data_IF_223952653893
#
_entry.id   IF_223952653893
#
_cell.length_a   1.000
_cell.length_b   1.000
_cell.length_c   1.000
_cell.angle_alpha   90.00
_cell.angle_beta   90.00
_cell.angle_gamma   90.00
#
_symmetry.space_group_name_H-M   'P 1'
#
loop_
_entity.id
_entity.type
_entity.pdbx_description
1 polymer ?
#
# COMPACT_ATOMS: atom_id res chain seq x y z
N UNK A 1 -7.74 -14.91 -3.44
CA UNK A 1 -6.82 -15.22 -2.31
C UNK A 1 -5.64 -15.14 -2.70
N UNK A 2 -4.50 -14.50 -2.21
CA UNK A 2 -2.74 -14.97 -2.01
C UNK A 2 -2.47 -15.15 -1.00
N UNK A 3 -2.23 -16.56 -0.72
CA UNK A 3 -1.41 -17.10 0.26
C UNK A 3 0.22 -16.52 0.38
N UNK A 4 0.56 -15.93 1.03
CA UNK A 4 1.71 -15.18 1.25
C UNK A 4 2.80 -16.18 1.31
N UNK A 5 3.30 -17.33 2.25
CA UNK A 5 3.81 -18.43 2.52
C UNK A 5 3.68 -19.44 2.72
N UNK A 6 4.20 -21.08 2.85
CA UNK A 6 3.74 -22.16 3.06
C UNK A 6 3.52 -22.16 4.48
N UNK A 7 4.04 -21.35 5.37
CA UNK A 7 3.71 -21.51 6.88
C UNK A 7 2.82 -20.83 7.23
N UNK A 8 2.00 -21.18 7.40
CA UNK A 8 0.05 -20.88 7.83
C UNK A 8 0.76 -19.91 9.60
N UNK A 9 1.10 -19.91 10.41
CA UNK A 9 1.35 -19.16 11.55
C UNK A 9 2.85 -17.76 10.95
N UNK A 10 3.15 -17.65 10.07
CA UNK A 10 3.90 -16.62 9.79
C UNK A 10 3.13 -15.36 9.21
N UNK A 11 3.08 -14.18 9.82
CA UNK A 11 2.80 -12.89 9.51
C UNK A 11 3.96 -11.91 8.97
N UNK A 12 3.33 -11.02 7.97
CA UNK A 12 4.80 -10.01 7.71
C UNK A 12 5.69 -9.48 8.54
N UNK A 13 5.19 -9.10 9.94
CA UNK A 13 6.33 -8.92 10.98
C UNK A 13 7.33 -9.78 11.04
N UNK A 14 6.71 -10.82 11.13
CA UNK A 14 7.71 -12.54 11.39
C UNK A 14 8.62 -12.89 10.16
N UNK A 15 7.80 -12.34 8.98
CA UNK A 15 8.37 -12.94 7.95
C UNK A 15 9.83 -12.16 7.31
N UNK A 16 10.48 -12.49 6.91
CA UNK A 16 11.84 -12.27 6.84
C UNK A 16 12.22 -11.17 5.24
N UNK A 17 12.55 -10.43 4.93
CA UNK A 17 12.61 -9.22 3.83
C UNK A 17 12.29 -9.51 2.67
N UNK A 18 13.36 -10.86 2.58
CA UNK A 18 12.74 -11.85 1.39
C UNK A 18 11.64 -12.39 0.87
N UNK A 19 11.61 -12.73 1.80
CA UNK A 19 10.16 -13.74 1.46
C UNK A 19 8.98 -12.01 1.22
N UNK A 20 8.86 -11.21 1.90
CA UNK A 20 8.15 -10.08 1.65
C UNK A 20 8.36 -9.36 0.31
N UNK A 21 9.42 -9.53 -0.06
CA UNK A 21 9.95 -9.44 -1.76
C UNK A 21 9.27 -9.57 -2.72
N UNK A 22 9.10 -11.22 -2.40
CA UNK A 22 8.47 -12.32 -2.92
C UNK A 22 6.92 -11.50 -3.37
N UNK A 23 6.48 -11.55 -1.88
CA UNK A 23 4.80 -11.51 -2.05
C UNK A 23 4.61 -9.93 -2.56
N UNK A 24 5.75 -9.04 -2.63
CA UNK A 24 5.71 -7.71 -3.81
C UNK A 24 5.39 -7.99 -5.03
N UNK A 25 6.65 -9.01 -5.56
CA UNK A 25 6.37 -9.48 -6.84
C UNK A 25 5.43 -10.27 -6.83
N UNK A 26 4.97 -10.92 -6.45
CA UNK A 26 3.85 -11.55 -6.37
C UNK A 26 2.43 -10.78 -7.05
N UNK A 27 2.41 -9.36 -5.77
CA UNK A 27 1.51 -8.28 -6.09
C UNK A 27 1.55 -7.61 -7.57
N UNK A 28 2.83 -7.32 -7.91
CA UNK A 28 3.11 -6.95 -9.08
C UNK A 28 2.65 -8.09 -10.89
N UNK A 29 2.77 -9.32 -10.65
CA UNK A 29 2.55 -10.44 -11.00
C UNK A 29 1.00 -10.36 -11.30
N UNK A 30 0.40 -10.37 -10.60
CA UNK A 30 -1.17 -10.41 -10.41
C UNK A 30 -1.47 -9.23 -10.67
N UNK A 31 -1.17 -8.13 -10.86
CA UNK A 31 -1.46 -7.06 -10.89
C UNK A 31 -1.32 -7.00 -12.37
N UNK A 32 -0.05 -7.36 -13.13
CA UNK A 32 0.06 -7.39 -14.59
C UNK A 32 -1.30 -8.11 -15.39
N UNK A 33 -1.52 -9.53 -14.30
CA UNK A 33 -2.37 -10.58 -15.07
C UNK A 33 -3.43 -10.13 -15.09
N UNK A 34 -4.09 -9.11 -13.72
CA UNK A 34 -5.47 -9.01 -14.13
C UNK A 34 -5.65 -7.67 -14.63
N UNK A 35 -4.74 -6.63 -14.90
CA UNK A 35 -4.63 -5.74 -15.51
C UNK A 35 -4.59 -5.63 -16.92
N UNK A 36 -4.46 -7.06 -17.39
CA UNK A 36 -4.18 -6.81 -19.26
C UNK A 36 -5.53 -7.71 -19.49
N UNK A 37 -6.65 -7.99 -18.69
CA UNK A 37 -7.65 -8.13 -19.17
C UNK A 37 -8.45 -6.66 -19.30
N UNK A 38 -9.30 -6.42 -20.52
CA UNK A 38 -9.62 -5.26 -21.22
C UNK A 38 -11.46 -5.17 -20.58
N UNK A 39 -11.72 -6.14 -19.94
CA UNK A 39 -13.31 -5.51 -18.49
C UNK A 39 -12.44 -5.10 -17.83
N UNK A 40 -11.28 -5.41 -17.10
CA UNK A 40 -11.01 -5.06 -15.93
C UNK A 40 -10.43 -3.71 -16.07
N UNK A 41 -10.81 -2.36 -15.25
CA UNK A 41 -10.62 -1.41 -15.26
C UNK A 41 -10.09 -0.62 -13.70
N UNK A 42 -10.07 -1.85 -12.20
CA UNK A 42 -9.64 -1.48 -11.24
C UNK A 42 -8.83 -2.72 -10.84
N UNK A 43 -7.66 -2.64 -10.64
CA UNK A 43 -7.47 -3.85 -9.50
C UNK A 43 -6.71 -3.46 -7.87
N UNK A 44 -7.68 -3.58 -7.11
CA UNK A 44 -7.06 -3.57 -5.58
C UNK A 44 -6.40 -4.60 -5.13
N UNK A 45 -5.43 -4.43 -4.49
CA UNK A 45 -4.96 -5.80 -3.46
C UNK A 45 -5.06 -5.06 -2.08
N UNK A 46 -5.50 -6.01 -1.08
CA UNK A 46 -5.69 -5.21 0.12
C UNK A 46 -4.61 -6.87 1.43
N UNK A 47 -5.09 -6.21 2.28
CA UNK A 47 -4.90 -7.41 3.61
C UNK A 47 -6.06 -7.24 4.06
N UNK A 48 -6.77 -8.23 5.22
CA UNK A 48 -7.44 -7.76 6.86
C UNK A 48 -6.63 -8.53 7.46
N UNK A 49 -6.41 -8.08 8.32
CA UNK A 49 -5.77 -9.22 9.58
C UNK A 49 -6.72 -9.21 10.81
N UNK A 50 -6.95 -10.12 11.10
CA UNK A 50 -7.35 -10.84 12.60
C UNK A 50 -9.05 -11.14 12.32
N UNK A 51 -9.49 -11.79 13.68
CA UNK A 51 -11.19 -12.34 13.28
C UNK A 51 -12.02 -11.01 13.63
N UNK A 52 -11.70 -10.15 14.12
CA UNK A 52 -12.20 -8.92 14.24
C UNK A 52 -12.85 -8.47 13.31
N UNK A 53 -11.62 -8.32 12.16
CA UNK A 53 -11.76 -8.01 10.79
C UNK A 53 -12.64 -8.92 9.73
N UNK A 54 -12.93 -9.49 10.27
CA UNK A 54 -13.94 -10.74 9.43
C UNK A 54 -13.27 -11.74 9.05
N UNK A 55 -11.91 -11.78 9.35
CA UNK A 55 -10.95 -12.75 8.75
C UNK A 55 -10.70 -14.22 9.71
N UNK A 56 -11.86 -15.39 8.98
CA UNK A 56 -11.75 -16.64 9.20
C UNK A 56 -10.75 -17.86 9.32
N UNK A 57 -9.89 -17.20 8.92
CA UNK A 57 -8.68 -18.20 8.36
C UNK A 57 -7.20 -17.42 8.52
N UNK A 58 -6.90 -18.02 9.61
CA UNK A 58 -5.47 -17.86 10.10
C UNK A 58 -4.17 -17.73 9.22
N UNK A 59 -4.48 -18.06 8.11
CA UNK A 59 -3.13 -17.78 7.26
C UNK A 59 -2.63 -16.44 6.82
N UNK A 60 -1.50 -16.19 6.67
CA UNK A 60 -0.96 -14.61 6.08
C UNK A 60 -1.79 -15.19 4.49
N UNK A 61 -2.58 -14.14 3.94
CA UNK A 61 -3.11 -13.47 2.87
C UNK A 61 -3.70 -12.28 2.43
N UNK A 62 -3.50 -11.93 1.35
CA UNK A 62 -3.88 -11.15 0.73
C UNK A 62 -5.38 -11.31 -0.16
N UNK A 63 -5.79 -10.16 -0.61
CA UNK A 63 -7.25 -10.07 -1.20
C UNK A 63 -6.74 -9.64 -2.69
N UNK A 64 -7.15 -9.55 -3.26
CA UNK A 64 -7.13 -9.12 -4.71
C UNK A 64 -8.89 -8.97 -5.39
N UNK A 65 -8.89 -7.64 -5.71
CA UNK A 65 -10.78 -6.91 -6.21
C UNK A 65 -10.02 -7.10 -7.34
N UNK A 66 -10.49 -7.55 -7.99
CA UNK A 66 -10.47 -6.89 -9.93
C UNK A 66 -12.16 -6.29 -10.28
N UNK A 67 -12.17 -5.48 -10.86
CA UNK A 67 -13.71 -4.79 -10.63
C UNK A 67 -13.61 -4.38 -12.63
N UNK A 68 -14.95 -4.24 -13.17
CA UNK A 68 -14.92 -3.55 -14.38
C UNK A 68 -15.46 -1.94 -13.96
N UNK A 69 -16.36 -1.69 -12.72
CA UNK A 69 -16.62 -0.19 -12.88
C UNK A 69 -15.09 0.09 -11.81
N UNK A 70 -15.09 1.54 -11.41
CA UNK A 70 -13.89 2.09 -11.06
C UNK A 70 -14.59 2.23 -9.65
N UNK A 71 -14.07 2.18 -8.44
CA UNK A 71 -14.60 2.26 -6.90
C UNK A 71 -15.19 4.23 -6.73
N UNK A 72 -16.02 4.93 -6.22
CA UNK A 72 -16.27 6.03 -5.83
C UNK A 72 -15.26 6.78 -5.47
N UNK A 73 -14.45 6.13 -4.00
CA UNK A 73 -13.61 6.33 -3.65
C UNK A 73 -12.07 7.05 -4.33
N UNK A 74 -11.87 6.30 -5.34
CA UNK A 74 -10.91 6.19 -6.12
C UNK A 74 -11.19 7.27 -7.18
N UNK A 75 -12.46 7.22 -7.54
CA UNK A 75 -12.40 8.09 -8.82
C UNK A 75 -11.91 9.60 -8.26
N UNK A 76 -12.92 9.85 -7.02
CA UNK A 76 -12.66 11.13 -6.16
C UNK A 76 -11.64 11.56 -5.86
N UNK A 77 -10.68 10.19 -5.81
CA UNK A 77 -9.25 10.61 -5.44
C UNK A 77 -8.48 10.75 -6.62
N UNK A 78 -8.46 10.00 -7.52
CA UNK A 78 -8.12 10.77 -9.18
C UNK A 78 -8.38 12.03 -9.56
N UNK A 79 -9.87 12.74 -9.07
CA UNK A 79 -10.22 13.89 -10.24
C UNK A 79 -9.49 14.84 -8.95
N UNK A 80 -9.11 14.83 -7.83
CA UNK A 80 -8.83 15.93 -7.56
C UNK A 80 -7.15 15.80 -7.61
N UNK A 81 -6.49 14.35 -7.30
CA UNK A 81 -5.07 14.80 -7.97
C UNK A 81 -5.06 15.39 -9.15
N UNK A 82 -5.94 15.31 -10.20
CA UNK A 82 -5.75 15.37 -11.65
C UNK A 82 -5.64 16.75 -10.93
N UNK A 83 -6.80 17.79 -10.85
CA UNK A 83 -7.58 19.06 -11.02
C UNK A 83 -6.19 19.64 -9.92
N UNK A 84 -5.32 18.86 -8.94
CA UNK A 84 -3.87 19.77 -8.25
C UNK A 84 -2.86 19.90 -9.38
N UNK A 85 -2.45 18.74 -10.20
CA UNK A 85 -2.05 18.95 -11.17
C UNK A 85 -1.87 19.79 -12.36
N UNK A 86 -3.38 19.83 -12.74
CA UNK A 86 -3.66 20.89 -14.11
C UNK A 86 -3.46 22.26 -13.24
N UNK A 87 -3.16 22.52 -11.84
CA UNK A 87 -3.11 23.78 -11.66
C UNK A 87 -1.86 24.63 -10.82
N UNK A 88 -0.80 23.27 -10.19
CA UNK A 88 0.30 23.33 -9.94
C UNK A 88 1.46 22.99 -10.58
N UNK A 89 1.18 21.94 -11.64
CA UNK A 89 2.14 21.37 -12.42
C UNK A 89 3.51 20.51 -11.39
N UNK A 90 2.83 19.69 -10.48
CA UNK A 90 3.00 19.01 -9.36
C UNK A 90 2.06 17.81 -8.97
N UNK A 91 2.88 17.01 -8.46
CA UNK A 91 1.90 16.02 -7.38
C UNK A 91 1.69 15.93 -6.15
N UNK A 92 -0.28 16.35 -5.73
CA UNK A 92 -0.41 17.09 -4.82
C UNK A 92 -0.04 15.85 -3.28
N UNK A 93 0.26 14.16 -3.50
CA UNK A 93 0.98 13.48 -2.46
C UNK A 93 2.42 13.85 -2.71
N UNK A 94 3.04 14.44 -3.73
CA UNK A 94 4.79 14.36 -3.43
C UNK A 94 5.31 16.27 -3.19
N UNK A 95 3.89 17.24 -3.25
CA UNK A 95 3.81 18.55 -2.22
C UNK A 95 3.95 18.04 -0.73
N UNK A 96 2.53 17.28 -1.01
CA UNK A 96 2.66 16.94 0.85
C UNK A 96 4.16 16.25 1.34
N UNK A 97 4.26 15.17 0.95
CA UNK A 97 5.32 14.34 1.47
C UNK A 97 6.48 15.42 1.78
N UNK A 98 6.41 16.37 0.71
CA UNK A 98 7.73 17.42 1.50
C UNK A 98 7.31 18.06 2.56
N UNK A 99 6.09 18.55 2.36
CA UNK A 99 5.92 19.00 3.69
C UNK A 99 6.24 18.36 5.01
N UNK A 100 6.14 17.45 5.14
CA UNK A 100 5.87 16.48 5.97
C UNK A 100 7.11 16.34 6.24
N UNK A 101 8.31 15.67 5.24
CA UNK A 101 9.77 16.13 5.33
C UNK A 101 10.22 17.09 6.25
N UNK A 102 10.39 18.45 5.58
CA UNK A 102 10.55 19.66 6.51
C UNK A 102 10.16 19.62 7.67
N UNK A 103 8.80 19.37 7.98
CA UNK A 103 7.94 19.46 9.74
C UNK A 103 9.00 18.18 10.59
N UNK A 104 8.73 17.07 9.65
CA UNK A 104 9.08 15.86 10.20
C UNK A 104 8.35 15.47 12.21
N UNK A 105 7.21 15.66 11.69
CA UNK A 105 6.17 15.66 12.97
C UNK A 105 5.18 14.45 12.94
N UNK A 106 5.30 13.80 11.80
CA UNK A 106 4.40 13.00 11.72
C UNK A 106 4.78 11.85 10.93
N UNK A 107 5.97 11.75 10.91
CA UNK A 107 7.06 10.49 10.02
C UNK A 107 7.15 9.68 11.37
N UNK A 108 7.06 8.27 10.40
CA UNK A 108 6.82 7.27 11.88
C UNK A 108 8.09 6.58 11.34
N UNK A 109 8.17 6.32 10.24
CA UNK A 109 9.57 5.89 9.61
C UNK A 109 10.12 6.04 8.11
N UNK A 110 11.41 6.27 7.88
CA UNK A 110 11.95 6.58 6.58
C UNK A 110 12.92 5.69 6.26
N UNK A 111 13.38 5.53 5.13
CA UNK A 111 14.56 4.45 4.60
C UNK A 111 14.83 5.63 3.06
N UNK A 112 15.71 4.86 2.22
CA UNK A 112 16.01 5.87 0.70
C UNK A 112 14.97 6.02 -0.16
N UNK A 113 13.66 5.44 0.36
CA UNK A 113 12.84 5.18 -1.31
C UNK A 113 11.42 5.40 -0.54
N UNK A 114 11.57 5.56 0.37
CA UNK A 114 9.94 5.64 1.10
C UNK A 114 9.65 6.08 2.25
N UNK A 115 8.67 6.77 2.82
CA UNK A 115 8.28 7.59 3.91
C UNK A 115 7.16 6.77 4.74
N UNK A 116 7.07 6.07 5.99
CA UNK A 116 5.94 5.79 7.17
C UNK A 116 5.66 6.93 7.86
N UNK A 117 4.18 7.84 7.04
CA UNK A 117 3.63 8.65 8.01
C UNK A 117 1.90 8.27 8.93
N UNK A 118 1.92 9.22 9.52
CA UNK A 118 0.53 9.36 9.80
C UNK A 118 -0.25 10.60 9.27
N UNK A 119 -1.22 10.72 8.40
CA UNK A 119 -1.23 11.38 7.63
C UNK A 119 -2.50 12.43 8.24
N UNK A 120 -1.97 13.76 7.99
CA UNK A 120 -2.87 14.78 8.50
C UNK A 120 -4.13 15.02 8.44
N UNK A 121 -4.60 14.20 7.52
CA UNK A 121 -6.39 13.70 7.70
C UNK A 121 -7.11 12.77 8.04
N UNK A 122 -5.77 11.83 8.73
CA UNK A 122 -5.95 10.28 9.09
C UNK A 122 -7.34 10.80 10.57
N UNK A 123 -8.32 9.63 10.01
CA UNK A 123 -9.66 9.24 10.17
C UNK A 123 -8.89 7.88 11.58
N UNK A 124 -8.56 7.26 11.49
CA UNK A 124 -8.36 5.91 12.52
C UNK A 124 -7.26 6.17 13.48
N UNK A 125 -7.65 5.98 14.61
CA UNK A 125 -6.18 5.92 15.63
C UNK A 125 -5.18 5.35 15.20
N UNK A 126 -4.25 5.85 14.76
CA UNK A 126 -2.38 5.10 13.94
C UNK A 126 -3.07 5.15 12.85
N UNK A 127 -3.82 5.33 12.18
CA UNK A 127 -3.91 5.51 10.36
C UNK A 127 -2.26 5.75 9.84
N UNK A 128 -1.73 4.93 9.14
CA UNK A 128 -0.87 5.35 8.69
C UNK A 128 -0.80 4.82 6.99
N UNK A 129 0.28 5.89 6.52
CA UNK A 129 0.52 5.66 4.76
C UNK A 129 1.88 5.58 4.50
N UNK A 130 2.12 4.77 3.60
CA UNK A 130 3.68 4.52 2.93
C UNK A 130 3.84 5.55 1.67
N UNK A 131 4.65 6.27 1.25
CA UNK A 131 4.68 7.07 0.48
C UNK A 131 5.86 7.14 -0.15
N UNK A 132 6.18 6.96 -1.41
CA UNK A 132 7.47 6.53 -2.58
C UNK A 132 7.77 8.06 -2.64
N UNK A 133 9.72 8.39 -2.03
CA UNK A 133 9.92 9.93 -2.44
C UNK A 133 9.69 10.14 -3.73
N UNK A 134 10.12 9.02 -4.90
CA UNK A 134 10.09 9.21 -6.05
C UNK A 134 8.29 9.03 -6.60
N UNK A 135 8.15 9.84 -7.32
CA UNK A 135 6.53 10.34 -7.78
C UNK A 135 6.92 8.78 -8.86
N UNK A 136 5.96 7.52 -7.86
CA UNK A 136 5.82 6.27 -8.42
C UNK A 136 4.04 6.59 -8.85
N UNK A 137 3.39 6.21 -10.07
CA UNK A 137 1.83 5.93 -10.27
C UNK A 137 1.14 4.32 -10.03
N UNK A 138 2.04 3.48 -9.82
CA UNK A 138 2.19 1.88 -9.72
C UNK A 138 2.61 1.12 -9.14
N UNK A 139 2.46 0.01 -8.48
CA UNK A 139 3.65 -1.17 -8.05
C UNK A 139 4.64 -1.58 -9.03
N UNK A 140 3.84 -1.44 -10.60
CA UNK A 140 4.98 -2.30 -11.30
C UNK A 140 6.09 -1.24 -11.95
N UNK A 141 6.38 -0.03 -11.46
CA UNK A 141 7.58 1.20 -11.87
C UNK A 141 8.41 0.77 -10.46
N UNK A 142 8.21 0.06 -9.54
CA UNK A 142 8.80 -0.03 -8.60
C UNK A 142 10.59 -0.68 -9.07
N UNK A 143 11.42 -0.02 -9.35
CA UNK A 143 12.64 -1.21 -9.30
C UNK A 143 13.04 -1.94 -8.36
N UNK A 144 13.95 -2.47 -8.37
CA UNK A 144 14.25 -4.09 -7.52
C UNK A 144 15.03 -3.13 -6.62
N UNK A 145 15.64 -2.35 -6.54
CA UNK A 145 15.75 -1.56 -4.83
C UNK A 145 14.64 -1.11 -4.28
N UNK A 146 13.57 -0.35 -5.23
CA UNK A 146 12.32 -0.11 -4.35
C UNK A 146 11.61 -1.33 -3.76
N UNK A 147 11.69 -2.15 -4.27
CA UNK A 147 10.92 -3.54 -3.73
C UNK A 147 11.42 -3.49 -2.41
N UNK A 148 12.99 -4.11 -2.17
CA UNK A 148 13.41 -4.06 -1.20
C UNK A 148 13.23 -3.30 -0.13
N UNK A 149 13.46 -1.77 -0.35
CA UNK A 149 13.59 -0.94 0.44
C UNK A 149 11.63 -0.72 0.57
N UNK A 150 11.08 -1.37 0.08
CA UNK A 150 9.08 -1.34 0.44
C UNK A 150 9.17 -2.34 1.14
N UNK A 151 9.82 -3.49 1.06
CA UNK A 151 9.76 -5.05 2.19
C UNK A 151 10.31 -4.70 3.42
N UNK A 152 11.19 -3.15 3.46
CA UNK A 152 11.66 -3.06 4.87
C UNK A 152 10.76 -2.23 5.32
N UNK A 153 10.54 -1.47 4.96
CA UNK A 153 9.74 -0.17 5.51
C UNK A 153 8.43 -0.58 5.88
N UNK A 154 8.06 -1.81 5.30
CA UNK A 154 6.45 -2.55 5.49
C UNK A 154 6.59 -3.14 6.93
N UNK A 155 7.36 -4.32 6.86
CA UNK A 155 8.02 -5.02 8.03
C UNK A 155 8.63 -4.08 9.10
N UNK A 156 9.47 -2.97 9.33
CA UNK A 156 9.39 -2.63 10.14
C UNK A 156 8.17 -1.74 11.05
N UNK A 157 7.52 -1.25 10.12
CA UNK A 157 6.10 -0.56 10.74
C UNK A 157 5.17 -1.76 11.11
N UNK A 158 4.92 -2.66 10.56
CA UNK A 158 4.18 -3.97 11.21
C UNK A 158 4.77 -4.44 12.46
N UNK A 159 6.26 -4.87 12.13
CA UNK A 159 6.64 -4.77 14.14
C UNK A 159 6.09 -3.47 14.70
N UNK A 160 6.12 -2.63 14.63
CA UNK A 160 5.71 -1.54 15.75
C UNK A 160 4.43 -1.39 16.37
N UNK A 161 3.22 -1.84 14.85
CA UNK A 161 2.27 -2.14 15.20
C UNK A 161 1.78 -3.00 16.31
N UNK A 162 2.45 -4.22 16.18
CA UNK A 162 2.32 -5.30 17.09
C UNK A 162 3.31 -4.76 18.17
N UNK A 163 4.33 -4.36 17.95
CA UNK A 163 4.63 -3.96 19.65
C UNK A 163 3.62 -3.07 20.61
N UNK A 164 2.70 -2.48 19.69
CA UNK A 164 1.99 -1.21 20.30
C UNK A 164 0.96 -1.29 20.59
N UNK A 165 -0.20 -2.15 20.25
CA UNK A 165 -1.27 -2.70 19.79
C UNK A 165 -1.49 -3.95 20.61
N UNK A 166 -0.79 -4.80 21.32
CA UNK A 166 -0.60 -6.07 21.65
C UNK A 166 -2.22 -5.66 22.68
N UNK A 167 -2.89 -7.31 22.26
CA UNK A 167 -2.88 -8.05 20.82
C UNK A 167 -4.06 -7.58 19.80
N UNK A 168 -4.42 -6.32 19.56
CA UNK A 168 -5.76 -6.02 18.30
C UNK A 168 -5.34 -5.04 17.62
N UNK A 169 -5.44 -5.47 16.20
CA UNK A 169 -5.53 -4.32 15.35
C UNK A 169 -4.61 -4.12 13.98
N UNK A 170 -4.92 -4.07 13.05
CA UNK A 170 -4.22 -4.37 12.02
C UNK A 170 -5.19 -4.51 10.39
N UNK A 171 -5.63 -3.23 10.35
CA UNK A 171 -6.27 -3.09 8.47
C UNK A 171 -5.13 -2.79 7.94
N UNK A 172 -4.47 -2.86 6.85
CA UNK A 172 -3.51 -2.55 5.77
C UNK A 172 -4.21 -2.76 4.70
N UNK A 173 -4.17 -1.55 4.17
CA UNK A 173 -5.07 -2.04 2.71
C UNK A 173 -3.51 -0.97 2.04
N UNK A 174 -3.15 -1.98 0.69
CA UNK A 174 -2.11 -1.43 -0.26
C UNK A 174 -2.51 -1.32 -1.20
N UNK A 175 -3.17 0.24 -1.60
CA UNK A 175 -3.77 0.93 -2.86
C UNK A 175 -2.37 0.99 -3.93
N UNK A 176 -2.07 -0.24 -4.39
CA UNK A 176 -1.05 0.22 -5.66
C UNK A 176 -2.18 0.93 -6.33
N UNK A 177 -1.97 2.10 -6.41
CA UNK A 177 -3.08 3.06 -7.69
C UNK A 177 -2.61 3.68 -8.82
N UNK A 178 -2.77 1.98 -9.89
CA UNK A 178 -3.19 2.71 -11.29
C UNK A 178 -4.29 2.37 -11.39
N UNK A 179 -4.75 3.19 -12.05
CA UNK A 179 -5.85 3.51 -13.12
C UNK A 179 -5.39 3.60 -14.33
N UNK A 180 -6.16 2.11 -15.26
CA UNK A 180 -5.99 2.51 -16.49
C UNK A 180 -7.35 3.69 -17.19
N UNK A 181 -6.69 4.91 -17.35
CA UNK A 181 -7.45 6.21 -17.74
C UNK A 181 -7.92 5.78 -19.19
N UNK A 182 -9.13 5.22 -19.52
CA UNK A 182 -9.33 5.06 -20.44
C UNK A 182 -10.20 6.39 -21.09
N UNK A 183 -9.28 7.29 -21.51
CA UNK A 183 -10.25 8.70 -22.09
C UNK A 183 -10.50 9.83 -20.81
#
# INVERSE_FOLDING_TARGET
MICYHPNHSLTLPLMEERDIEEVINLWKKEYTDLGSDPNINHVQIFENKEEIMGCSNPHPHGQIWAQRSIPQEVQKKVVHQKSYWDQNSSSLLGDYLQQELDSKERIVLENESFVALVPYWAVWPFETMIIPKRHITFILELSQQEVSDYASILKALTIRYDNLLKPHFLLCRYTPSAYRWKG
#
